data_IF_699667117243
#
_entry.id   IF_699667117243
#
_cell.length_a   1.000
_cell.length_b   1.000
_cell.length_c   1.000
_cell.angle_alpha   90.00
_cell.angle_beta   90.00
_cell.angle_gamma   90.00
#
_symmetry.space_group_name_H-M   'P 1'
#
loop_
_entity.id
_entity.type
_entity.pdbx_description
1 polymer ?
#
# COMPACT_ATOMS: atom_id res chain seq x y z
N UNK A 1 -17.56 -15.69 6.63
CA UNK A 1 -16.44 -14.11 5.88
C UNK A 1 -16.75 -13.03 6.28
N UNK A 2 -17.63 -11.99 6.62
CA UNK A 2 -18.07 -11.27 7.33
C UNK A 2 -17.08 -10.99 8.75
N UNK A 3 -17.77 -12.38 9.83
CA UNK A 3 -17.33 -12.52 11.01
C UNK A 3 -15.64 -12.98 11.04
N UNK A 4 -14.96 -13.34 10.26
CA UNK A 4 -13.95 -13.73 10.24
C UNK A 4 -12.58 -12.21 9.58
N UNK A 5 -12.96 -11.49 9.29
CA UNK A 5 -12.94 -10.23 8.57
C UNK A 5 -12.79 -9.45 10.15
N UNK A 6 -14.08 -9.25 10.93
CA UNK A 6 -14.37 -8.50 11.77
C UNK A 6 -13.24 -9.57 13.21
N UNK A 7 -13.19 -10.57 13.42
CA UNK A 7 -11.97 -10.88 14.53
C UNK A 7 -10.41 -10.35 14.05
N UNK A 8 -10.40 -10.83 12.77
CA UNK A 8 -8.83 -10.27 12.13
C UNK A 8 -8.47 -8.75 12.53
N UNK A 9 -9.82 -7.74 11.58
CA UNK A 9 -9.33 -6.16 12.40
C UNK A 9 -9.68 -6.21 13.98
N UNK A 10 -10.29 -6.25 14.67
CA UNK A 10 -9.94 -6.88 16.19
C UNK A 10 -8.73 -7.18 16.50
N UNK A 11 -8.03 -7.90 16.16
CA UNK A 11 -6.67 -8.52 16.60
C UNK A 11 -5.69 -7.19 15.86
N UNK A 12 -6.15 -6.31 14.50
CA UNK A 12 -5.10 -5.55 14.75
C UNK A 12 -5.49 -4.42 15.40
N UNK A 13 -6.49 -4.00 16.11
CA UNK A 13 -6.81 -2.95 16.87
C UNK A 13 -5.92 -3.55 18.10
N UNK A 14 -6.07 -4.20 18.24
CA UNK A 14 -5.39 -4.74 19.67
C UNK A 14 -3.72 -4.56 20.11
N UNK A 15 -3.32 -5.01 18.83
CA UNK A 15 -1.78 -4.60 18.05
C UNK A 15 -1.58 -3.48 18.06
N UNK A 16 -2.53 -2.41 17.98
CA UNK A 16 -2.02 -0.74 18.16
C UNK A 16 -1.70 -0.48 16.55
N UNK A 17 -1.88 -1.40 15.29
CA UNK A 17 -1.65 -1.16 14.02
C UNK A 17 -2.31 0.14 13.59
N UNK A 18 -3.45 0.51 13.74
CA UNK A 18 -4.33 1.59 13.43
C UNK A 18 -3.57 2.68 14.09
N UNK A 19 -2.93 2.75 15.36
CA UNK A 19 -1.77 3.87 15.75
C UNK A 19 -0.91 4.31 14.96
N UNK A 20 -0.31 3.22 14.58
CA UNK A 20 0.98 3.25 13.77
C UNK A 20 0.66 3.70 11.80
N UNK A 21 -0.52 3.27 11.82
CA UNK A 21 -1.76 4.24 10.69
C UNK A 21 -1.41 5.56 10.76
N UNK A 22 -2.33 5.59 11.64
CA UNK A 22 -2.45 7.48 11.91
C UNK A 22 -1.37 8.10 12.02
N UNK A 23 -0.19 7.56 12.53
CA UNK A 23 1.02 8.20 12.71
C UNK A 23 1.93 8.32 11.43
N UNK A 24 2.02 7.13 10.60
CA UNK A 24 2.02 7.26 9.07
C UNK A 24 1.52 8.35 8.26
N UNK A 25 0.38 8.10 7.95
CA UNK A 25 -0.77 8.44 7.51
C UNK A 25 -0.48 10.81 8.04
N UNK A 26 0.05 11.00 9.41
CA UNK A 26 0.35 12.39 9.89
C UNK A 26 1.46 12.43 9.26
N UNK A 27 2.19 12.05 8.56
CA UNK A 27 3.64 12.53 7.77
C UNK A 27 3.63 13.66 7.26
N UNK A 28 2.45 13.70 6.40
CA UNK A 28 1.85 15.39 5.65
C UNK A 28 1.98 16.30 6.51
N UNK A 29 2.08 16.15 7.65
CA UNK A 29 2.38 17.72 8.55
C UNK A 29 3.35 18.43 8.67
N UNK A 30 4.01 17.74 8.47
CA UNK A 30 5.47 17.61 8.65
C UNK A 30 5.43 19.05 7.17
N UNK A 31 5.68 18.19 6.29
CA UNK A 31 5.42 18.86 4.95
C UNK A 31 4.89 20.12 5.15
N UNK A 32 3.75 20.13 5.19
CA UNK A 32 2.48 21.39 5.87
C UNK A 32 3.43 22.33 6.49
N UNK A 33 3.76 22.13 7.55
CA UNK A 33 4.41 22.81 8.64
C UNK A 33 5.37 23.51 8.14
N UNK A 34 6.65 22.75 7.10
CA UNK A 34 7.52 22.78 6.50
C UNK A 34 7.58 24.07 5.67
N UNK A 35 6.30 24.05 4.66
CA UNK A 35 5.86 24.84 3.80
C UNK A 35 5.54 26.15 4.91
N UNK A 36 4.48 26.05 5.83
CA UNK A 36 4.32 27.39 6.13
C UNK A 36 5.23 28.05 6.96
N UNK A 37 6.44 27.62 7.86
CA UNK A 37 7.21 27.92 8.16
C UNK A 37 8.92 28.51 7.19
N UNK A 38 8.63 27.66 5.92
CA UNK A 38 9.48 28.29 4.75
C UNK A 38 10.81 27.81 5.39
N UNK A 39 11.18 26.19 5.71
CA UNK A 39 12.03 25.58 5.65
C UNK A 39 12.85 25.54 4.65
N UNK A 40 14.14 26.07 4.90
CA UNK A 40 14.91 25.91 3.85
C UNK A 40 15.41 24.83 2.48
N UNK A 41 15.31 23.86 3.36
CA UNK A 41 15.16 22.31 2.57
C UNK A 41 13.73 21.62 1.92
N UNK A 42 13.06 22.77 2.24
CA UNK A 42 11.56 22.52 1.15
C UNK A 42 11.43 23.51 -0.41
N UNK A 43 12.47 22.77 -1.25
CA UNK A 43 11.96 23.31 -2.68
C UNK A 43 10.57 23.55 -3.40
N UNK A 44 9.17 24.24 -3.33
CA UNK A 44 8.15 24.30 -4.17
C UNK A 44 8.49 24.68 -5.39
N UNK A 45 8.57 24.43 -6.47
CA UNK A 45 8.83 24.56 -7.78
C UNK A 45 7.45 24.69 -8.39
N UNK A 46 6.46 25.85 -8.22
CA UNK A 46 5.10 25.88 -8.86
C UNK A 46 3.76 26.12 -7.66
N UNK A 47 2.97 26.07 -7.94
CA UNK A 47 1.61 25.81 -6.94
C UNK A 47 0.96 24.94 -6.54
N UNK A 48 0.61 24.10 -5.87
CA UNK A 48 -0.03 23.35 -5.56
C UNK A 48 -1.21 23.14 -5.04
N UNK A 49 -2.05 22.59 -5.74
CA UNK A 49 -3.22 21.81 -5.34
C UNK A 49 -3.60 21.25 -5.00
N UNK A 50 -4.95 21.35 -3.92
CA UNK A 50 -5.44 20.03 -3.07
C UNK A 50 -4.82 19.08 -3.29
N UNK A 51 -5.53 18.29 -4.56
CA UNK A 51 -5.06 17.28 -4.85
C UNK A 51 -3.69 16.85 -5.48
N UNK A 52 -3.08 17.93 -5.96
CA UNK A 52 -1.54 17.57 -5.93
C UNK A 52 -1.09 17.18 -5.08
N UNK A 53 -1.19 18.14 -3.43
CA UNK A 53 -0.98 17.84 -2.36
C UNK A 53 -0.78 16.56 -2.00
N UNK A 54 -2.03 16.37 -1.60
CA UNK A 54 -2.39 14.85 -0.78
C UNK A 54 -1.98 13.80 -2.02
N UNK A 55 -2.11 14.08 -3.39
CA UNK A 55 -1.42 12.31 -3.77
C UNK A 55 0.31 12.48 -3.55
N UNK A 56 0.58 13.89 -3.54
CA UNK A 56 2.25 13.86 -3.56
C UNK A 56 2.68 13.17 -2.19
N UNK A 57 1.78 13.61 -1.33
CA UNK A 57 2.30 13.17 0.41
C UNK A 57 2.08 11.80 0.21
N UNK A 58 1.26 11.12 -0.54
CA UNK A 58 1.16 9.30 -0.35
C UNK A 58 2.18 9.14 -1.45
N UNK A 59 2.73 9.86 -2.23
CA UNK A 59 3.69 8.95 -3.15
C UNK A 59 5.05 9.47 -2.41
N UNK A 60 5.18 10.48 -1.53
CA UNK A 60 6.34 10.73 -0.66
C UNK A 60 6.54 9.42 0.51
N UNK A 61 5.47 9.19 0.74
CA UNK A 61 5.26 8.11 1.99
C UNK A 61 5.56 6.25 1.17
N UNK A 62 5.04 6.52 -0.35
CA UNK A 62 5.35 5.43 -0.49
C UNK A 62 6.71 5.57 -1.24
N UNK A 63 7.44 6.12 -1.41
CA UNK A 63 9.02 6.45 -1.84
C UNK A 63 9.83 6.01 -0.75
N UNK A 64 9.66 6.20 0.47
CA UNK A 64 10.18 5.87 1.88
C UNK A 64 10.43 4.64 2.05
N UNK A 65 9.24 3.96 1.89
CA UNK A 65 9.52 2.52 1.82
C UNK A 65 8.75 1.82 3.27
N UNK A 66 8.39 3.18 3.78
CA UNK A 66 7.42 2.70 5.03
C UNK A 66 5.99 1.87 4.70
N UNK A 67 5.20 2.08 4.09
CA UNK A 67 3.93 1.38 3.85
C UNK A 67 4.39 0.05 2.88
N UNK A 68 5.06 0.11 2.34
CA UNK A 68 5.73 -1.43 1.72
C UNK A 68 6.47 -2.36 2.94
N UNK A 69 7.01 -1.77 3.60
CA UNK A 69 7.42 -2.73 5.17
C UNK A 69 6.54 -2.95 6.08
N UNK A 70 5.87 -1.98 6.13
CA UNK A 70 4.87 -2.29 7.43
C UNK A 70 3.73 -3.24 6.65
N UNK A 71 2.97 -3.24 5.72
CA UNK A 71 2.05 -3.81 5.17
C UNK A 71 2.78 -5.18 4.70
N UNK A 72 4.02 -5.33 4.25
CA UNK A 72 4.26 -7.00 4.11
C UNK A 72 4.76 -7.50 5.28
N UNK A 73 5.09 -6.46 6.34
CA UNK A 73 5.41 -7.68 8.03
C UNK A 73 3.96 -8.03 8.17
N UNK A 74 2.90 -7.27 7.96
CA UNK A 74 1.37 -7.48 8.65
C UNK A 74 1.15 -8.54 7.84
N UNK A 75 1.08 -8.70 6.07
CA UNK A 75 0.91 -9.66 5.54
C UNK A 75 1.28 -11.15 5.98
N UNK A 76 2.79 -10.72 6.34
CA UNK A 76 3.59 -12.06 6.63
C UNK A 76 3.11 -12.85 7.88
N UNK A 77 2.64 -11.74 8.76
CA UNK A 77 2.67 -12.07 10.01
C UNK A 77 1.11 -12.72 10.66
N UNK A 78 0.37 -12.42 9.49
CA UNK A 78 -1.06 -12.77 10.06
C UNK A 78 -1.38 -14.28 9.75
N UNK A 79 -0.16 -14.91 8.29
CA UNK A 79 -0.22 -15.85 7.81
C UNK A 79 0.79 -17.00 8.36
N UNK A 80 2.31 -16.30 8.06
CA UNK A 80 2.94 -17.29 8.79
C UNK A 80 3.62 -17.67 9.95
N UNK A 81 3.36 -15.91 11.06
CA UNK A 81 3.38 -15.86 12.07
C UNK A 81 2.18 -16.87 13.03
N UNK A 82 1.06 -17.07 12.48
CA UNK A 82 0.13 -17.70 12.98
C UNK A 82 0.36 -19.39 12.49
N UNK A 83 0.76 -19.59 11.78
CA UNK A 83 1.80 -20.87 11.39
C UNK A 83 2.42 -21.40 12.09
N UNK A 84 3.26 -20.39 11.99
CA UNK A 84 4.75 -20.56 13.66
C UNK A 84 4.24 -20.55 14.99
N UNK A 85 3.36 -20.29 15.12
CA UNK A 85 2.62 -20.33 16.77
C UNK A 85 1.48 -21.64 16.35
N UNK A 86 1.29 -22.31 15.74
CA UNK A 86 0.47 -23.40 16.17
C UNK A 86 -0.61 -22.92 15.84
N UNK A 87 -1.49 -21.76 16.60
CA UNK A 87 -2.52 -20.91 15.87
C UNK A 87 -3.43 -21.32 14.77
N UNK A 88 -2.69 -21.29 13.61
CA UNK A 88 -3.66 -21.31 12.62
C UNK A 88 -4.50 -23.15 12.39
N UNK A 89 -3.73 -23.55 12.96
CA UNK A 89 -4.89 -25.05 12.95
C UNK A 89 -5.89 -25.31 14.22
N UNK A 90 -5.79 -24.13 15.22
CA UNK A 90 -7.28 -24.14 15.68
C UNK A 90 -8.48 -22.98 14.45
N UNK A 91 -8.22 -22.17 13.96
CA UNK A 91 -8.59 -21.56 13.32
C UNK A 91 -9.22 -22.35 12.03
N UNK A 92 -8.60 -23.27 11.57
CA UNK A 92 -9.05 -24.05 10.62
C UNK A 92 -10.04 -24.71 10.94
N UNK A 93 -10.29 -25.32 12.21
CA UNK A 93 -11.26 -26.25 12.77
C UNK A 93 -12.66 -25.35 13.23
N UNK A 94 -12.20 -24.30 13.30
CA UNK A 94 -13.27 -23.85 13.68
C UNK A 94 -14.02 -22.83 12.27
N UNK A 95 -13.47 -22.46 11.03
CA UNK A 95 -13.53 -22.21 9.61
C UNK A 95 -14.06 -22.99 9.17
N UNK A 96 -13.60 -24.50 8.97
CA UNK A 96 -13.72 -25.56 8.55
C UNK A 96 -12.96 -25.36 6.71
N UNK A 97 -12.73 -24.62 6.35
CA UNK A 97 -12.36 -24.22 5.05
C UNK A 97 -10.69 -23.80 4.74
N UNK A 98 -9.26 -24.13 4.73
CA UNK A 98 -8.32 -23.37 4.34
C UNK A 98 -8.11 -22.29 3.15
N UNK A 99 -9.14 -22.25 2.27
CA UNK A 99 -9.68 -21.17 1.12
C UNK A 99 -10.02 -19.82 1.91
N UNK A 100 -10.80 -20.17 2.43
CA UNK A 100 -11.95 -19.38 3.73
C UNK A 100 -11.28 -18.17 4.13
N UNK A 101 -10.36 -18.84 4.98
CA UNK A 101 -9.55 -18.76 5.94
C UNK A 101 -8.00 -17.89 5.33
N UNK A 102 -7.49 -17.76 4.19
CA UNK A 102 -6.36 -16.92 3.68
C UNK A 102 -6.97 -15.78 2.98
N UNK A 103 -8.31 -16.18 2.49
CA UNK A 103 -8.89 -15.23 1.83
C UNK A 103 -9.25 -14.18 3.05
N UNK A 104 -9.75 -14.69 3.42
CA UNK A 104 -10.60 -13.76 4.64
C UNK A 104 -9.18 -12.90 5.46
N UNK A 105 -8.07 -13.33 5.51
CA UNK A 105 -6.76 -12.70 5.92
C UNK A 105 -6.47 -11.53 4.97
N UNK A 106 -6.51 -12.12 3.83
CA UNK A 106 -6.12 -11.11 3.11
C UNK A 106 -6.96 -9.55 2.22
N UNK A 107 -8.43 -10.25 2.47
CA UNK A 107 -9.12 -9.36 2.87
C UNK A 107 -9.26 -8.28 3.88
N UNK A 108 -9.01 -9.04 4.88
CA UNK A 108 -8.56 -7.99 6.41
C UNK A 108 -7.63 -6.95 6.02
N UNK A 109 -6.22 -7.65 5.96
CA UNK A 109 -5.18 -6.53 5.25
C UNK A 109 -5.50 -5.81 4.29
N UNK A 110 -6.11 -6.19 3.41
CA UNK A 110 -6.09 -5.37 2.20
C UNK A 110 -7.09 -3.99 2.66
N UNK A 111 -8.07 -4.46 3.61
CA UNK A 111 -8.98 -3.06 3.86
C UNK A 111 -8.28 -2.19 4.73
N UNK A 112 -7.30 -2.57 5.45
CA UNK A 112 -5.97 -1.85 6.67
C UNK A 112 -5.44 -0.88 5.73
N UNK A 113 -4.78 -1.52 4.34
CA UNK A 113 -4.39 -0.80 3.12
C UNK A 113 -4.80 0.21 3.10
N UNK A 114 -6.48 0.12 2.51
CA UNK A 114 -7.42 0.89 2.23
C UNK A 114 -7.44 2.07 3.23
N UNK A 115 -7.86 1.75 4.40
CA UNK A 115 -7.93 2.58 5.33
C UNK A 115 -6.58 3.81 5.55
N UNK A 116 -5.59 2.99 5.44
CA UNK A 116 -3.76 3.96 5.46
C UNK A 116 -4.51 4.84 4.56
N UNK A 117 -4.80 4.32 3.20
CA UNK A 117 -4.93 5.34 1.98
C UNK A 117 -5.74 6.30 1.81
N UNK A 118 -6.65 6.07 2.74
CA UNK A 118 -7.92 7.41 2.92
C UNK A 118 -7.65 7.92 3.88
N UNK A 119 -6.93 7.47 4.87
CA UNK A 119 -7.13 8.53 6.25
C UNK A 119 -5.30 9.25 5.95
N UNK A 120 -4.78 9.10 4.87
CA UNK A 120 -3.72 9.80 4.56
C UNK A 120 -4.31 10.98 3.34
N UNK A 121 -5.15 10.64 2.21
CA UNK A 121 -5.54 11.78 1.81
C UNK A 121 -6.60 12.58 2.72
N UNK A 122 -7.18 12.36 3.80
CA UNK A 122 -7.94 12.66 4.59
C UNK A 122 -7.45 14.33 5.52
N UNK A 123 -6.19 13.19 5.91
CA UNK A 123 -5.23 14.38 6.89
C UNK A 123 -4.18 15.45 6.22
N UNK A 124 -4.14 14.71 4.99
CA UNK A 124 -3.39 15.52 3.92
C UNK A 124 -4.13 16.57 3.24
N UNK A 125 -5.21 16.42 2.89
CA UNK A 125 -6.16 17.34 2.59
C UNK A 125 -6.31 18.45 3.86
N UNK A 126 -6.74 17.93 5.09
CA UNK A 126 -7.20 19.04 5.97
C UNK A 126 -5.54 19.66 6.26
N UNK A 127 -4.61 19.39 5.98
CA UNK A 127 -3.33 20.34 6.78
C UNK A 127 -3.11 21.27 5.29
N UNK A 128 -3.39 20.59 4.19
CA UNK A 128 -3.31 21.70 2.82
C UNK A 128 -4.27 22.41 3.49
N UNK A 129 -5.27 22.60 3.50
CA UNK A 129 -6.81 23.95 4.09
C UNK A 129 -5.83 24.42 5.05
N UNK A 130 -5.40 24.08 6.65
CA UNK A 130 -4.70 24.51 7.28
C UNK A 130 -3.84 25.48 7.22
N UNK A 131 -2.39 24.99 6.33
CA UNK A 131 -1.42 25.80 6.46
C UNK A 131 -0.80 26.04 4.79
N UNK A 132 -1.55 25.27 3.92
CA UNK A 132 -0.73 25.19 2.55
C UNK A 132 -1.80 26.39 1.81
N UNK A 133 -3.24 26.71 1.94
CA UNK A 133 -3.77 26.68 1.29
C UNK A 133 -4.02 28.77 1.14
N UNK A 134 -3.39 28.97 2.19
CA UNK A 134 -3.15 30.61 2.77
C UNK A 134 -1.65 30.93 2.42
N UNK A 135 -0.60 30.14 1.59
CA UNK A 135 0.33 30.27 1.66
C UNK A 135 0.69 30.84 0.31
N UNK A 136 2.15 31.16 0.11
CA UNK A 136 2.62 31.81 -1.36
C UNK A 136 2.26 30.68 -2.54
N UNK A 137 2.96 28.98 -2.42
CA UNK A 137 2.44 27.90 -3.16
C UNK A 137 1.34 27.75 -3.08
N UNK A 138 0.54 27.77 -2.32
CA UNK A 138 -1.34 27.27 -2.49
C UNK A 138 -1.85 27.87 -3.39
N UNK A 139 -2.83 27.33 -4.48
CA UNK A 139 -3.56 27.73 -5.17
C UNK A 139 -5.07 27.97 -4.21
N UNK A 140 -5.24 28.19 -2.92
CA UNK A 140 -6.28 28.34 -2.36
C UNK A 140 -6.86 26.66 -2.22
N UNK A 141 -8.32 26.97 -1.37
CA UNK A 141 -9.02 25.89 -1.30
C UNK A 141 -10.48 25.38 -2.30
N UNK A 142 -9.76 26.13 -3.84
CA UNK A 142 -10.96 25.60 -4.87
C UNK A 142 -10.38 24.57 -5.25
N UNK A 143 -10.97 23.23 -5.38
CA UNK A 143 -10.75 21.93 -6.26
C UNK A 143 -10.78 22.49 -8.06
N UNK A 144 -9.35 22.56 -8.12
CA UNK A 144 -9.10 22.59 -9.50
C UNK A 144 -8.61 21.33 -10.30
N UNK A 145 -9.32 20.70 -10.94
CA UNK A 145 -9.27 19.28 -11.79
C UNK A 145 -8.68 19.36 -12.71
N UNK A 146 -7.51 20.20 -13.02
CA UNK A 146 -6.67 19.81 -14.12
C UNK A 146 -6.32 18.53 -14.12
N UNK A 147 -5.86 18.25 -15.91
CA UNK A 147 -5.85 16.71 -16.32
C UNK A 147 -4.51 15.93 -15.63
N UNK A 148 -3.59 17.06 -14.99
CA UNK A 148 -2.37 16.26 -14.27
C UNK A 148 -2.66 16.17 -12.88
N UNK A 149 -3.69 16.96 -12.22
CA UNK A 149 -4.22 16.11 -10.93
C UNK A 149 -4.96 14.95 -11.10
N UNK A 150 -5.60 14.92 -12.18
CA UNK A 150 -6.24 13.40 -12.19
C UNK A 150 -5.37 12.87 -12.25
N UNK A 151 -4.21 13.00 -13.27
CA UNK A 151 -2.98 11.74 -13.27
C UNK A 151 -2.99 11.16 -11.78
N UNK A 152 -2.12 12.45 -11.17
CA UNK A 152 -1.34 12.12 -10.24
C UNK A 152 -2.29 11.20 -9.71
N UNK A 153 -3.73 11.15 -8.76
CA UNK A 153 -4.54 10.30 -8.45
C UNK A 153 -4.95 9.04 -8.74
N UNK A 154 -4.99 9.04 -10.36
CA UNK A 154 -4.36 7.26 -11.04
C UNK A 154 -3.27 7.19 -10.42
N UNK A 155 -2.54 7.69 -10.36
CA UNK A 155 -1.13 7.36 -10.20
C UNK A 155 -1.31 6.56 -8.39
N UNK A 156 -1.46 7.41 -7.83
CA UNK A 156 -1.94 7.24 -6.26
C UNK A 156 -2.66 5.73 -6.01
N UNK A 157 -3.92 5.85 -6.84
CA UNK A 157 -4.77 4.46 -6.85
C UNK A 157 -3.72 3.38 -7.17
N UNK A 158 -3.32 3.67 -8.18
CA UNK A 158 -2.41 2.26 -8.74
C UNK A 158 -1.31 1.82 -7.62
N UNK A 159 -0.84 2.67 -6.83
CA UNK A 159 0.07 2.18 -5.71
C UNK A 159 -0.35 2.18 -4.87
N UNK A 160 -1.68 1.64 -4.05
CA UNK A 160 -2.32 0.98 -3.69
C UNK A 160 -2.29 -0.27 -3.83
N UNK A 161 -3.13 -0.88 -5.05
CA UNK A 161 -2.62 -1.93 -5.72
C UNK A 161 -1.34 -2.27 -5.64
N UNK A 162 -0.19 -1.73 -5.83
CA UNK A 162 1.08 -2.43 -6.02
C UNK A 162 0.96 -3.05 -4.29
N UNK A 163 0.84 -1.88 -3.70
CA UNK A 163 1.22 -2.42 -2.08
C UNK A 163 0.47 -3.86 -1.86
N UNK A 164 -0.77 -4.22 -2.31
CA UNK A 164 -2.21 -4.93 -2.00
C UNK A 164 -1.01 -5.87 -3.02
N UNK A 165 -0.46 -6.31 -3.60
CA UNK A 165 0.22 -6.83 -4.67
C UNK A 165 1.45 -7.80 -3.95
N UNK A 166 1.94 -6.65 -3.24
CA UNK A 166 3.28 -7.43 -2.41
C UNK A 166 2.83 -7.63 -0.94
N UNK A 167 1.78 -7.10 -0.05
CA UNK A 167 1.11 -7.59 0.99
C UNK A 167 0.80 -9.62 0.26
N UNK A 168 0.37 -9.49 -0.51
CA UNK A 168 0.08 -10.92 -1.22
C UNK A 168 1.36 -11.95 -1.38
N UNK A 169 2.13 -11.28 -1.90
CA UNK A 169 3.67 -12.24 -1.86
C UNK A 169 4.05 -12.59 -0.64
N UNK A 170 4.51 -11.43 0.42
CA UNK A 170 4.64 -11.30 1.52
C UNK A 170 3.62 -12.60 2.26
N UNK A 171 2.42 -12.64 2.58
CA UNK A 171 1.37 -14.04 2.83
C UNK A 171 2.23 -14.97 1.95
N UNK A 172 2.17 -15.06 0.56
CA UNK A 172 3.22 -16.41 -0.09
C UNK A 172 4.44 -17.11 0.44
N UNK A 173 5.09 -15.82 0.49
CA UNK A 173 6.51 -16.59 1.22
C UNK A 173 6.64 -16.61 2.59
N UNK A 174 5.45 -15.98 3.53
CA UNK A 174 5.70 -16.64 4.75
C UNK A 174 4.94 -17.64 5.19
N UNK A 175 4.55 -18.66 4.17
CA UNK A 175 3.25 -19.50 4.35
C UNK A 175 4.56 -20.73 4.70
N UNK A 176 5.77 -20.78 3.79
CA UNK A 176 7.09 -21.73 3.70
C UNK A 176 8.25 -21.38 4.49
N UNK A 177 8.76 -19.93 4.90
CA UNK A 177 9.88 -19.52 5.17
C UNK A 177 9.82 -18.93 6.46
N UNK A 178 8.47 -18.32 7.10
CA UNK A 178 8.20 -17.87 8.31
C UNK A 178 8.25 -16.46 8.00
N UNK A 179 7.60 -15.67 9.18
CA UNK A 179 7.35 -14.12 8.59
C UNK A 179 8.80 -13.25 8.59
N UNK A 180 9.59 -13.31 9.42
CA UNK A 180 10.70 -12.57 8.92
C UNK A 180 11.35 -12.51 7.72
N UNK A 181 11.82 -13.79 6.99
CA UNK A 181 12.27 -14.34 6.06
C UNK A 181 11.52 -13.84 4.78
N UNK A 182 10.03 -14.01 5.02
CA UNK A 182 9.24 -13.66 3.72
C UNK A 182 9.22 -11.96 4.01
N UNK A 183 9.56 -11.03 4.83
CA UNK A 183 9.36 -9.56 4.69
C UNK A 183 10.87 -9.26 4.28
N UNK A 184 11.71 -9.89 4.25
CA UNK A 184 13.20 -9.72 3.73
C UNK A 184 13.31 -9.79 2.17
N UNK A 185 12.08 -11.21 1.92
CA UNK A 185 12.51 -11.50 -0.03
C UNK A 185 11.27 -10.58 -0.34
N UNK A 186 10.14 -10.16 0.46
CA UNK A 186 9.15 -9.55 -0.45
C UNK A 186 10.17 -7.88 -0.52
N UNK A 187 10.92 -7.64 0.29
CA UNK A 187 11.80 -5.95 0.11
C UNK A 187 12.68 -6.48 -1.21
N UNK A 188 13.58 -7.74 -0.88
CA UNK A 188 14.44 -8.09 -2.24
C UNK A 188 13.53 -8.01 -3.67
N UNK A 189 12.46 -8.88 -3.77
CA UNK A 189 11.52 -8.22 -4.70
C UNK A 189 10.98 -7.21 -5.12
N UNK A 190 10.77 -6.06 -4.58
CA UNK A 190 10.62 -4.56 -4.76
C UNK A 190 11.75 -3.83 -5.13
N UNK A 191 13.47 -4.01 -4.69
CA UNK A 191 14.24 -3.58 -4.96
C UNK A 191 14.53 -3.99 -6.45
N UNK A 192 14.36 -5.57 -6.57
CA UNK A 192 14.54 -6.36 -8.19
C UNK A 192 13.79 -5.31 -8.96
N UNK A 193 12.62 -5.14 -8.48
CA UNK A 193 11.61 -4.40 -9.78
C UNK A 193 12.17 -3.05 -10.09
N UNK A 194 12.45 -2.25 -8.92
CA UNK A 194 12.93 -1.27 -9.03
C UNK A 194 14.21 -0.79 -10.05
N UNK A 195 15.06 -2.03 -9.79
CA UNK A 195 16.33 -1.66 -10.67
C UNK A 195 15.54 -2.41 -12.33
N UNK A 196 14.78 -3.34 -12.63
CA UNK A 196 14.59 -3.89 -13.87
C UNK A 196 13.91 -2.34 -14.35
N UNK A 197 12.68 -1.33 -13.75
CA UNK A 197 12.31 -0.64 -14.43
C UNK A 197 13.35 0.66 -15.06
N UNK A 198 14.46 0.87 -14.53
CA UNK A 198 15.09 1.31 -15.04
C UNK A 198 15.41 1.07 -17.04
N UNK A 199 15.16 -0.16 -17.08
CA UNK A 199 15.39 -0.87 -18.75
C UNK A 199 13.88 -0.18 -19.18
N UNK A 200 13.98 0.89 -19.73
CA UNK A 200 12.99 1.39 -20.81
C UNK A 200 11.81 -0.02 -21.54
N UNK A 201 12.79 -0.20 -22.08
CA UNK A 201 11.89 -1.41 -23.00
C UNK A 201 10.68 -1.93 -22.06
N UNK A 202 11.26 -2.89 -20.93
CA UNK A 202 10.49 -3.48 -20.07
C UNK A 202 9.71 -3.19 -19.00
N UNK A 203 9.83 -1.77 -18.37
CA UNK A 203 9.58 -0.95 -17.38
C UNK A 203 7.62 -0.93 -17.58
N UNK A 204 7.09 -0.44 -18.96
CA UNK A 204 5.41 -0.52 -19.33
C UNK A 204 5.10 -2.11 -18.68
N UNK A 205 5.94 -3.00 -18.85
CA UNK A 205 5.57 -4.43 -18.40
C UNK A 205 5.45 -5.20 -17.08
N UNK A 206 5.72 -4.06 -16.01
CA UNK A 206 6.44 -4.16 -14.94
C UNK A 206 5.16 -3.81 -13.89
N UNK A 207 4.86 -5.41 -12.99
CA UNK A 207 4.20 -4.57 -11.49
C UNK A 207 4.65 -3.47 -11.21
N UNK A 208 3.84 -2.22 -11.13
CA UNK A 208 4.01 -1.11 -10.43
C UNK A 208 4.94 -0.17 -10.82
N UNK A 209 4.49 -0.11 -12.18
CA UNK A 209 5.23 0.76 -12.93
C UNK A 209 5.10 2.27 -13.09
N UNK A 210 3.73 2.41 -12.44
CA UNK A 210 3.57 3.99 -12.08
C UNK A 210 4.02 3.95 -10.30
N UNK A 211 4.63 3.39 -9.98
CA UNK A 211 5.39 3.86 -8.83
C UNK A 211 6.65 3.42 -8.63
N UNK A 212 7.22 2.72 -9.13
CA UNK A 212 9.05 2.53 -9.65
C UNK A 212 9.20 3.18 -10.63
N UNK A 213 8.61 3.81 -11.69
CA UNK A 213 9.72 4.89 -13.24
C UNK A 213 8.69 6.08 -12.99
N UNK A 214 9.95 7.15 -12.41
CA UNK A 214 9.47 8.70 -12.14
C UNK A 214 8.86 9.25 -12.82
N UNK A 215 8.88 9.16 -14.76
CA UNK A 215 8.17 9.66 -15.91
C UNK A 215 7.54 8.56 -16.70
N UNK A 216 6.58 8.02 -16.05
CA UNK A 216 5.66 7.42 -16.38
C UNK A 216 5.10 7.85 -17.28
N UNK A 217 4.81 6.99 -18.30
CA UNK A 217 3.55 8.04 -19.92
C UNK A 217 1.92 7.59 -18.86
N UNK A 218 1.43 8.53 -19.18
CA UNK A 218 0.59 8.48 -18.77
C UNK A 218 -0.74 8.48 -19.78
N UNK A 219 -1.01 7.22 -19.84
CA UNK A 219 -2.49 7.05 -20.95
C UNK A 219 -3.51 6.39 -19.91
N UNK A 220 -4.85 6.47 -20.34
CA UNK A 220 -5.71 5.74 -19.43
C UNK A 220 -5.55 4.18 -19.70
N UNK A 221 -5.28 3.47 -20.57
CA UNK A 221 -4.85 2.49 -21.21
C UNK A 221 -4.21 1.80 -20.64
N UNK A 222 -2.95 2.43 -20.33
CA UNK A 222 -2.13 1.57 -19.67
C UNK A 222 -1.92 2.15 -18.33
N UNK A 223 -2.58 1.98 -16.89
CA UNK A 223 -3.55 2.46 -15.92
C UNK A 223 -4.26 1.67 -15.77
N UNK A 224 -5.37 1.54 -16.91
CA UNK A 224 -6.04 -0.15 -17.06
C UNK A 224 -5.85 -1.18 -16.71
N UNK A 225 -4.63 -1.61 -17.34
CA UNK A 225 -3.63 -2.48 -17.70
C UNK A 225 -2.75 -3.28 -16.46
N UNK A 226 -2.20 -1.47 -16.02
CA UNK A 226 -1.39 -2.09 -14.87
C UNK A 226 -2.54 -2.08 -13.87
N UNK A 227 -3.55 -1.71 -13.63
CA UNK A 227 -4.39 -2.49 -12.51
C UNK A 227 -5.00 -3.53 -12.63
N UNK A 228 -5.37 -4.33 -13.65
CA UNK A 228 -5.57 -5.84 -14.29
C UNK A 228 -4.65 -6.69 -13.98
N UNK A 229 -3.41 -6.31 -14.30
CA UNK A 229 -1.81 -6.88 -14.03
C UNK A 229 -1.87 -6.98 -12.43
N UNK A 230 -1.56 -5.86 -11.56
CA UNK A 230 -1.89 -6.14 -10.07
C UNK A 230 -2.91 -7.22 -9.27
N UNK A 231 -3.77 -7.12 -10.07
CA UNK A 231 -5.31 -7.74 -9.52
C UNK A 231 -4.76 -9.18 -10.25
N UNK A 232 -4.62 -9.60 -11.16
CA UNK A 232 -4.33 -10.86 -11.68
C UNK A 232 -3.45 -11.13 -11.18
N UNK A 233 -2.00 -10.78 -10.60
CA UNK A 233 -1.00 -11.03 -10.19
C UNK A 233 -1.50 -11.98 -8.34
N UNK A 234 -2.11 -10.59 -8.08
CA UNK A 234 -2.30 -11.07 -6.71
C UNK A 234 -3.47 -12.19 -6.55
N UNK A 235 -4.41 -12.36 -7.43
CA UNK A 235 -4.98 -13.40 -7.57
C UNK A 235 -4.38 -14.57 -8.24
N UNK A 236 -3.63 -14.73 -8.63
CA UNK A 236 -2.64 -16.05 -8.65
C UNK A 236 -1.66 -16.42 -7.68
N UNK A 237 -0.98 -15.09 -7.24
CA UNK A 237 -0.30 -15.18 -6.26
C UNK A 237 -1.43 -16.34 -4.69
N UNK A 238 -2.56 -15.78 -4.78
CA UNK A 238 -3.56 -16.37 -3.75
C UNK A 238 -3.69 -17.70 -3.96
N UNK A 239 -4.12 -18.31 -5.47
CA UNK A 239 -4.54 -19.46 -5.58
C UNK A 239 -3.39 -20.41 -5.64
N UNK A 240 -2.29 -19.57 -5.61
CA UNK A 240 -0.89 -21.05 -5.72
C UNK A 240 -0.84 -20.96 -4.28
N UNK A 241 -0.97 -20.00 -3.25
CA UNK A 241 -0.59 -20.00 -1.65
C UNK A 241 -1.59 -21.14 -1.35
N UNK A 242 -3.21 -20.77 -1.45
CA UNK A 242 -4.52 -21.39 -0.91
C UNK A 242 -3.72 -23.32 -1.65
N UNK A 243 -3.05 -23.74 -2.61
CA UNK A 243 -2.24 -24.90 -3.07
C UNK A 243 -1.83 -25.46 -2.36
N UNK A 244 -0.51 -24.33 -1.78
CA UNK A 244 0.36 -24.85 -1.22
C UNK A 244 -0.12 -25.53 0.59
N UNK A 245 -1.33 -24.39 1.31
CA UNK A 245 -1.46 -24.43 2.12
C UNK A 245 -2.32 -25.82 2.45
N UNK A 246 -3.11 -26.09 1.24
CA UNK A 246 -3.60 -27.70 1.21
C UNK A 246 -3.19 -28.64 1.07
N UNK A 247 -1.47 -28.50 0.38
CA UNK A 247 -0.51 -29.55 0.51
C UNK A 247 -0.11 -29.59 1.76
N UNK A 248 -0.15 -28.84 2.76
CA UNK A 248 0.88 -28.69 3.76
C UNK A 248 0.07 -29.51 5.17
N UNK A 249 0.31 -30.62 5.28
CA UNK A 249 0.45 -31.57 7.11
C UNK A 249 1.14 -30.56 7.65
N UNK A 250 -0.23 -30.48 8.46
CA UNK A 250 0.14 -30.15 10.00
C UNK A 250 -0.26 -30.94 10.51
#
# INVERSE_FOLDING_TARGET
MKNLIEVELFKFYKRKIFISITLLSSFSLIYALGIYFKWSFILISGKLDLIAFATTMWALIMMLGIPLVLFSFLGATILGGEITDGQILLEITRVYSRKKLIIGKFLSVSLVVLLCYLLNILLSSLFYMLFVANSSHGTGVKLHFMDYSIHLMLESITGVFFLILMVSLSMFFSASWGSFRAVLFTIIVFVILKFVSNIQVISIWLPGYYTLVDNANYSHLTILYQIILMCGLSVLVLYVLNKQMVNKNF
#
